data_IF_875145274124
#
_entry.id   IF_875145274124
#
_cell.length_a   1.000
_cell.length_b   1.000
_cell.length_c   1.000
_cell.angle_alpha   90.00
_cell.angle_beta   90.00
_cell.angle_gamma   90.00
#
_symmetry.space_group_name_H-M   'P 1'
#
loop_
_entity.id
_entity.type
_entity.pdbx_description
1 polymer ?
#
# COMPACT_ATOMS: atom_id res chain seq x y z
N UNK A 1 19.21 -16.91 -21.12
CA UNK A 1 20.54 -15.97 -20.98
C UNK A 1 20.26 -15.88 -19.93
N UNK A 2 21.90 -16.76 -19.04
CA UNK A 2 22.30 -16.91 -17.57
C UNK A 2 22.41 -15.98 -16.69
N UNK A 3 22.32 -14.52 -17.04
CA UNK A 3 21.97 -13.59 -15.45
C UNK A 3 20.29 -12.93 -15.49
N UNK A 4 19.18 -13.97 -15.86
CA UNK A 4 17.89 -13.01 -15.53
C UNK A 4 17.77 -13.58 -14.27
N UNK A 5 17.60 -12.58 -13.40
CA UNK A 5 17.87 -11.67 -11.97
C UNK A 5 18.41 -12.86 -10.65
N UNK A 6 19.40 -12.86 -10.27
CA UNK A 6 20.19 -12.76 -9.37
C UNK A 6 18.88 -12.24 -8.48
N UNK A 7 18.76 -13.21 -6.94
CA UNK A 7 17.69 -12.94 -6.25
C UNK A 7 17.97 -11.74 -5.53
N UNK A 8 17.38 -10.05 -5.54
CA UNK A 8 17.10 -9.38 -4.69
C UNK A 8 17.40 -9.41 -3.34
N UNK A 9 18.42 -9.16 -2.81
CA UNK A 9 18.22 -9.34 -1.26
C UNK A 9 17.05 -8.73 -0.27
N UNK A 10 16.52 -9.18 1.03
CA UNK A 10 15.57 -8.12 1.66
C UNK A 10 16.32 -7.38 2.55
N UNK A 11 16.18 -6.23 2.64
CA UNK A 11 17.05 -5.35 2.80
C UNK A 11 16.09 -4.26 4.23
N UNK A 12 16.86 -3.89 5.33
CA UNK A 12 16.82 -2.97 6.28
C UNK A 12 16.98 -1.87 5.01
N UNK A 13 15.37 -0.55 5.17
CA UNK A 13 16.04 0.33 4.00
C UNK A 13 16.51 1.70 5.26
N UNK A 14 15.43 1.54 5.92
CA UNK A 14 15.96 2.51 7.20
C UNK A 14 15.35 2.47 9.01
N UNK A 15 15.54 2.76 10.19
CA UNK A 15 15.00 1.89 11.00
C UNK A 15 13.55 1.97 11.26
N UNK A 16 12.79 0.54 10.72
CA UNK A 16 11.30 0.27 11.04
C UNK A 16 11.13 0.09 9.38
N UNK A 17 12.00 0.20 8.62
CA UNK A 17 11.18 -0.15 7.11
C UNK A 17 12.45 -1.30 6.79
N UNK A 18 11.10 -2.50 5.92
CA UNK A 18 11.55 -3.72 5.58
C UNK A 18 11.35 -3.85 4.16
N UNK A 19 12.21 -3.74 3.13
CA UNK A 19 11.84 -3.95 1.90
C UNK A 19 12.21 -5.65 1.75
N UNK A 20 10.90 -6.58 1.20
CA UNK A 20 11.08 -7.68 0.88
C UNK A 20 11.20 -7.99 -0.72
N UNK A 21 12.15 -8.19 -1.70
CA UNK A 21 11.57 -8.30 -2.65
C UNK A 21 11.29 -9.51 -3.56
N UNK A 22 10.30 -9.38 -4.58
CA UNK A 22 9.74 -10.55 -4.99
C UNK A 22 8.72 -11.81 -3.98
N UNK A 23 8.43 -10.81 -2.58
CA UNK A 23 7.93 -11.64 -1.65
C UNK A 23 6.31 -12.37 -2.13
N UNK A 24 5.24 -11.81 -3.57
CA UNK A 24 4.43 -12.28 -3.57
C UNK A 24 4.26 -12.81 -4.77
N UNK A 25 4.47 -13.81 -4.88
CA UNK A 25 4.57 -14.74 -6.36
C UNK A 25 3.42 -14.50 -7.36
N UNK A 26 4.02 -14.08 -8.89
CA UNK A 26 2.74 -13.94 -9.78
C UNK A 26 1.69 -14.52 -9.54
N UNK A 27 0.98 -16.28 -9.23
CA UNK A 27 -0.04 -16.67 -9.18
C UNK A 27 -1.12 -15.79 -8.17
N UNK A 28 0.09 -15.33 -6.54
CA UNK A 28 -1.17 -14.52 -6.05
C UNK A 28 -1.26 -13.20 -6.32
N UNK A 29 -0.62 -12.59 -7.09
CA UNK A 29 -0.39 -11.37 -7.49
C UNK A 29 -1.80 -11.25 -8.81
N UNK A 30 -2.13 -12.24 -9.44
CA UNK A 30 -3.04 -12.44 -10.02
C UNK A 30 -4.28 -12.75 -9.52
N UNK A 31 -4.45 -13.21 -8.60
CA UNK A 31 -5.35 -13.68 -7.85
C UNK A 31 -5.60 -12.34 -6.86
N UNK A 32 -4.94 -11.14 -6.65
CA UNK A 32 -5.19 -9.98 -5.52
C UNK A 32 -5.55 -8.99 -6.72
N UNK A 33 -5.23 -9.19 -8.36
CA UNK A 33 -5.84 -8.10 -8.95
C UNK A 33 -6.99 -8.75 -9.60
N UNK A 34 -7.36 -9.43 -9.46
CA UNK A 34 -8.57 -10.31 -10.21
C UNK A 34 -9.76 -9.93 -8.98
N UNK A 35 -9.91 -9.88 -7.80
CA UNK A 35 -10.01 -9.85 -6.25
C UNK A 35 -10.39 -8.78 -6.50
N UNK A 36 -9.65 -7.92 -6.55
CA UNK A 36 -9.85 -5.84 -6.48
C UNK A 36 -10.60 -5.59 -7.69
N UNK A 37 -10.24 -6.04 -8.76
CA UNK A 37 -10.93 -5.62 -10.13
C UNK A 37 -12.63 -6.15 -9.70
N UNK A 38 -12.57 -6.95 -9.21
CA UNK A 38 -14.31 -8.13 -8.73
C UNK A 38 -14.92 -6.70 -7.92
N UNK A 39 -14.19 -6.20 -6.71
CA UNK A 39 -14.75 -5.49 -6.04
C UNK A 39 -15.19 -3.96 -6.70
N UNK A 40 -13.67 -3.79 -7.20
CA UNK A 40 -14.01 -2.59 -8.16
C UNK A 40 -15.49 -2.44 -9.14
N UNK A 41 -15.71 -3.48 -9.50
CA UNK A 41 -16.64 -3.63 -10.29
C UNK A 41 -18.37 -3.84 -10.03
N UNK A 42 -18.00 -4.18 -8.78
CA UNK A 42 -19.51 -4.25 -7.69
C UNK A 42 -20.04 -3.39 -6.95
N UNK A 43 -19.13 -2.32 -6.45
CA UNK A 43 -18.97 -0.85 -6.44
C UNK A 43 -19.16 0.22 -7.45
N UNK A 44 -18.91 -0.12 -8.35
CA UNK A 44 -19.09 0.67 -9.42
C UNK A 44 -20.41 1.58 -9.41
N UNK A 45 -20.51 3.40 -9.82
CA UNK A 45 -21.47 4.05 -9.69
C UNK A 45 -22.41 4.06 -8.50
N UNK A 46 -21.68 3.39 -7.00
CA UNK A 46 -21.67 3.63 -5.68
C UNK A 46 -21.08 4.69 -5.18
N UNK A 47 -21.27 5.31 -3.83
CA UNK A 47 -20.43 6.50 -3.42
C UNK A 47 -19.22 5.89 -3.02
N UNK A 48 -18.77 4.40 -2.61
CA UNK A 48 -17.87 3.33 -2.54
C UNK A 48 -16.81 2.89 -3.69
N UNK A 49 -17.43 3.50 -5.06
CA UNK A 49 -16.62 3.49 -5.91
C UNK A 49 -15.04 3.65 -6.29
N UNK A 50 -14.34 2.91 -6.93
CA UNK A 50 -12.72 3.33 -7.14
C UNK A 50 -12.86 4.97 -8.15
N UNK A 51 -12.61 5.59 -7.37
CA UNK A 51 -12.34 6.83 -8.29
C UNK A 51 -10.94 7.48 -8.14
N UNK A 52 -10.79 8.85 -8.97
CA UNK A 52 -9.34 9.78 -8.49
C UNK A 52 -10.18 10.78 -7.43
N UNK A 53 -9.64 10.90 -6.31
CA UNK A 53 -9.76 11.84 -5.55
C UNK A 53 -9.36 13.31 -5.85
N UNK A 54 -10.36 13.96 -5.47
CA UNK A 54 -10.09 15.66 -6.03
C UNK A 54 -9.28 16.38 -4.67
N UNK A 55 -8.07 16.71 -5.23
CA UNK A 55 -7.34 17.56 -4.20
C UNK A 55 -7.98 19.10 -3.46
N UNK A 56 -7.40 19.11 -2.83
CA UNK A 56 -8.03 20.53 -1.97
C UNK A 56 -7.19 22.02 -2.96
N UNK A 57 -6.19 21.87 -3.74
CA UNK A 57 -6.24 23.00 -4.30
C UNK A 57 -6.71 23.03 -5.78
N UNK A 58 -7.76 22.17 -6.10
CA UNK A 58 -8.76 21.69 -7.29
C UNK A 58 -8.55 21.04 -8.45
N UNK A 59 -7.37 20.49 -8.41
CA UNK A 59 -6.88 19.51 -8.71
C UNK A 59 -7.48 17.96 -8.89
N UNK A 60 -7.22 16.89 -9.93
CA UNK A 60 -7.34 15.61 -9.71
C UNK A 60 -5.94 14.77 -9.61
N UNK A 61 -6.14 13.39 -8.60
CA UNK A 61 -5.37 13.14 -8.30
C UNK A 61 -4.81 11.91 -9.56
N UNK A 62 -3.36 11.54 -9.99
CA UNK A 62 -3.29 10.52 -11.24
C UNK A 62 -3.90 9.37 -10.69
N UNK A 63 -3.67 8.87 -9.32
CA UNK A 63 -4.05 7.64 -8.97
C UNK A 63 -5.54 7.53 -8.73
N UNK A 64 -6.05 6.46 -9.03
CA UNK A 64 -7.86 5.35 -8.37
C UNK A 64 -7.43 5.02 -7.33
N UNK A 65 -8.05 5.17 -6.48
CA UNK A 65 -8.25 4.92 -4.94
C UNK A 65 -9.42 3.63 -4.75
N UNK A 66 -9.05 3.20 -4.11
CA UNK A 66 -10.54 1.71 -3.84
C UNK A 66 -10.02 1.55 -2.29
N UNK A 67 -11.23 2.08 -1.69
CA UNK A 67 -11.26 2.17 0.02
C UNK A 67 -11.42 0.49 0.27
N UNK A 68 -11.38 -0.13 1.48
CA UNK A 68 -11.66 -1.39 2.02
C UNK A 68 -11.58 -1.54 3.59
N UNK A 69 -12.78 -1.89 4.28
CA UNK A 69 -13.01 -1.90 5.51
C UNK A 69 -13.29 -0.54 6.17
N UNK A 70 -12.55 0.42 5.85
CA UNK A 70 -12.56 1.54 6.22
C UNK A 70 -12.52 3.06 5.19
N UNK A 71 -13.27 3.65 5.22
CA UNK A 71 -13.55 5.01 4.64
C UNK A 71 -12.97 6.02 5.04
N UNK A 72 -11.95 6.98 4.72
CA UNK A 72 -11.90 8.11 5.21
C UNK A 72 -12.70 9.49 4.80
N UNK A 73 -13.35 9.97 5.33
CA UNK A 73 -14.77 11.05 5.06
C UNK A 73 -13.92 12.37 5.30
N UNK A 74 -13.19 12.72 5.02
CA UNK A 74 -12.49 13.86 4.62
C UNK A 74 -14.00 15.17 5.26
N UNK A 75 -15.36 15.41 4.98
CA UNK A 75 -15.87 16.53 5.32
C UNK A 75 -16.62 16.48 6.73
N UNK A 76 -16.33 15.28 7.23
CA UNK A 76 -15.82 14.85 8.95
C UNK A 76 -15.00 14.41 9.80
N UNK A 77 -13.86 14.89 9.04
CA UNK A 77 -12.28 14.49 9.15
C UNK A 77 -12.12 12.94 10.19
N UNK A 78 -13.06 12.09 9.78
CA UNK A 78 -13.13 10.75 10.72
C UNK A 78 -12.85 9.62 9.36
N UNK A 79 -12.60 8.23 10.09
CA UNK A 79 -12.80 6.92 9.05
C UNK A 79 -14.48 7.00 9.34
N UNK A 80 -15.28 6.63 8.36
CA UNK A 80 -16.58 5.54 8.21
C UNK A 80 -16.25 4.46 7.61
N UNK A 81 -17.95 3.51 8.29
CA UNK A 81 -18.14 2.56 7.72
C UNK A 81 -18.67 2.21 6.43
N UNK A 82 -19.63 3.56 6.37
CA UNK A 82 -20.54 3.45 5.25
C UNK A 82 -20.31 5.60 5.13
N UNK A 83 -21.10 5.54 3.60
CA UNK A 83 -21.49 6.93 3.23
C UNK A 83 -23.02 6.48 2.53
N UNK A 84 -23.99 7.37 2.65
CA UNK A 84 -25.24 7.51 1.94
C UNK A 84 -25.85 6.12 1.78
N UNK A 85 -25.77 5.14 2.97
CA UNK A 85 -26.52 4.04 3.46
C UNK A 85 -26.06 2.99 2.30
N UNK A 86 -24.50 3.10 1.97
CA UNK A 86 -23.84 2.23 1.34
C UNK A 86 -22.31 2.12 2.17
N UNK A 87 -22.07 0.41 2.33
CA UNK A 87 -21.32 0.32 3.50
C UNK A 87 -19.82 0.04 2.27
N UNK A 88 -18.92 0.55 3.21
CA UNK A 88 -17.37 0.12 2.73
C UNK A 88 -17.06 -0.98 2.37
N UNK A 89 -16.72 -1.56 1.37
CA UNK A 89 -16.58 -3.17 1.24
C UNK A 89 -15.46 -3.73 2.44
N UNK A 90 -15.95 -4.66 2.75
CA UNK A 90 -14.55 -5.68 3.79
C UNK A 90 -13.37 -5.45 3.13
N UNK A 91 -12.48 -5.64 4.10
CA UNK A 91 -10.84 -6.06 4.06
C UNK A 91 -11.51 -7.79 3.52
N UNK A 92 -10.43 -7.99 2.19
CA UNK A 92 -10.98 -9.23 1.77
C UNK A 92 -10.32 -10.26 3.19
N UNK A 93 -10.63 -11.53 2.86
CA UNK A 93 -10.14 -12.62 3.96
C UNK A 93 -8.63 -12.78 3.30
N UNK A 94 -8.12 -12.80 1.61
CA UNK A 94 -6.89 -12.42 1.46
C UNK A 94 -5.77 -11.79 1.78
N UNK A 95 -6.33 -10.41 2.20
CA UNK A 95 -5.64 -9.44 2.33
C UNK A 95 -5.52 -9.55 4.28
N UNK A 96 -6.37 -10.34 4.71
CA UNK A 96 -6.19 -10.33 6.37
C UNK A 96 -5.74 -11.70 6.34
N UNK A 97 -5.33 -12.66 5.54
CA UNK A 97 -4.23 -13.55 5.80
C UNK A 97 -2.98 -13.48 5.26
N UNK A 98 -3.14 -12.24 4.65
CA UNK A 98 -1.54 -11.60 4.06
C UNK A 98 -0.62 -11.09 5.05
N UNK A 99 -1.16 -10.22 6.03
CA UNK A 99 -0.82 -9.39 6.96
C UNK A 99 0.04 -10.07 7.82
N UNK A 100 0.29 -10.51 8.72
CA UNK A 100 0.92 -11.78 9.58
C UNK A 100 2.30 -11.92 8.82
N UNK A 101 1.97 -12.97 7.31
CA UNK A 101 3.74 -13.45 6.95
C UNK A 101 4.34 -11.75 6.83
N UNK A 102 3.49 -11.21 6.35
CA UNK A 102 4.11 -9.58 5.28
C UNK A 102 4.72 -9.04 7.00
N UNK A 103 4.06 -8.77 7.96
CA UNK A 103 4.90 -8.19 8.96
C UNK A 103 5.91 -9.03 9.49
N UNK A 104 6.40 -10.35 9.57
CA UNK A 104 7.26 -11.36 9.80
C UNK A 104 8.06 -11.32 8.61
N UNK A 105 8.17 -11.31 7.20
CA UNK A 105 9.45 -10.90 6.86
C UNK A 105 9.44 -10.06 6.97
N UNK A 106 8.97 -8.87 6.79
CA UNK A 106 9.73 -7.58 7.27
C UNK A 106 10.87 -7.50 8.39
N UNK A 107 10.28 -8.03 9.40
CA UNK A 107 10.50 -7.85 10.82
C UNK A 107 12.26 -8.79 10.85
N UNK A 108 11.98 -9.60 9.88
CA UNK A 108 13.40 -10.29 9.71
C UNK A 108 14.74 -9.35 9.70
N UNK A 109 14.23 -8.80 8.85
CA UNK A 109 15.39 -7.22 8.50
C UNK A 109 15.27 -5.85 9.42
N UNK A 110 14.47 -5.77 9.84
CA UNK A 110 13.85 -4.35 10.25
C UNK A 110 13.07 -4.75 11.84
N UNK A 111 13.94 -5.15 12.63
CA UNK A 111 13.45 -5.74 14.02
C UNK A 111 12.49 -4.67 14.70
N UNK A 112 12.69 -3.21 14.86
CA UNK A 112 11.28 -2.28 14.61
C UNK A 112 10.21 -2.85 14.47
N UNK A 113 9.69 -3.39 13.72
CA UNK A 113 8.43 -4.13 13.37
C UNK A 113 7.90 -5.24 14.22
N UNK A 114 8.74 -5.85 14.96
CA UNK A 114 8.50 -6.79 15.66
C UNK A 114 7.19 -7.55 16.76
N UNK A 115 7.02 -6.25 17.42
CA UNK A 115 5.93 -6.38 18.11
C UNK A 115 4.40 -6.12 17.82
N UNK A 116 4.46 -6.10 16.33
CA UNK A 116 3.20 -6.27 15.48
C UNK A 116 3.28 -7.07 15.04
N UNK A 117 4.18 -7.92 14.75
CA UNK A 117 4.02 -9.29 14.16
C UNK A 117 2.50 -10.01 14.82
N UNK A 118 2.61 -10.35 16.21
CA UNK A 118 1.29 -11.02 16.59
C UNK A 118 0.26 -9.75 16.89
N UNK A 119 -0.12 -8.68 16.85
CA UNK A 119 -0.91 -7.94 17.37
C UNK A 119 -1.56 -7.10 16.23
N UNK A 120 -0.99 -6.84 15.44
CA UNK A 120 -1.62 -6.51 13.99
C UNK A 120 -3.14 -6.56 13.36
N UNK A 121 -3.92 -5.59 13.75
CA UNK A 121 -4.92 -6.36 13.25
C UNK A 121 -5.67 -5.54 11.90
N UNK A 122 -5.20 -5.94 10.34
CA UNK A 122 -5.91 -5.51 9.05
C UNK A 122 -7.07 -5.30 9.40
N UNK A 123 -7.54 -3.30 9.78
CA UNK A 123 -9.12 -2.97 10.20
C UNK A 123 -9.34 -2.29 8.16
N UNK A 124 -8.38 -1.87 7.73
CA UNK A 124 -8.52 -1.05 6.08
C UNK A 124 -7.53 -1.74 5.44
N UNK A 125 -8.18 -1.24 3.80
CA UNK A 125 -6.84 -1.24 2.96
C UNK A 125 -7.37 -0.77 1.96
N UNK A 126 -6.16 0.34 1.25
CA UNK A 126 -6.43 1.18 0.25
C UNK A 126 -5.75 0.49 -1.00
N UNK A 127 -6.70 0.25 -2.24
CA UNK A 127 -6.33 -0.22 -3.15
C UNK A 127 -5.82 1.27 -4.38
N UNK A 128 -4.57 1.99 -4.60
CA UNK A 128 -3.97 2.78 -5.20
C UNK A 128 -3.76 2.39 -6.81
N UNK A 129 -4.55 2.49 -8.02
CA UNK A 129 -4.21 2.34 -9.07
C UNK A 129 -3.75 3.17 -10.20
N UNK A 130 -2.39 2.80 -10.20
CA UNK A 130 -1.33 3.76 -10.95
C UNK A 130 -1.46 3.64 -12.51
N UNK A 131 -2.55 4.35 -13.56
CA UNK A 131 -2.36 4.03 -14.83
C UNK A 131 -1.03 4.47 -14.90
N UNK A 132 -0.51 4.38 -16.62
CA UNK A 132 0.85 4.90 -16.98
C UNK A 132 1.11 6.53 -17.43
N UNK A 133 2.41 6.54 -16.43
CA UNK A 133 2.67 8.32 -16.37
C UNK A 133 2.35 9.12 -15.52
N UNK A 134 1.56 8.12 -13.97
CA UNK A 134 1.16 8.70 -13.23
C UNK A 134 2.27 8.35 -11.53
N UNK A 135 2.23 9.46 -11.35
CA UNK A 135 2.76 9.59 -9.41
C UNK A 135 1.79 9.91 -8.31
N UNK A 136 2.85 9.57 -7.54
CA UNK A 136 2.05 10.46 -6.01
C UNK A 136 2.78 11.38 -5.13
N UNK A 137 2.61 12.50 -5.27
CA UNK A 137 3.34 13.18 -4.61
C UNK A 137 3.87 13.14 -2.47
N UNK A 138 4.72 13.66 -2.15
CA UNK A 138 5.08 13.05 -0.74
C UNK A 138 3.97 13.27 0.08
N UNK A 139 3.52 12.29 0.59
CA UNK A 139 2.80 12.43 1.50
C UNK A 139 2.91 12.02 2.79
N UNK A 140 2.17 12.01 4.19
CA UNK A 140 2.13 11.21 5.10
C UNK A 140 0.79 10.44 5.39
N UNK A 141 0.95 8.99 5.74
CA UNK A 141 -0.41 8.35 6.02
C UNK A 141 -0.70 8.45 7.90
N UNK A 142 -1.43 9.53 8.00
CA UNK A 142 -1.78 10.38 9.36
C UNK A 142 -3.01 10.24 9.70
N UNK A 143 -4.02 9.70 9.90
CA UNK A 143 -5.23 9.49 9.70
C UNK A 143 -5.69 8.55 10.33
N UNK A 144 -4.95 7.69 10.40
CA UNK A 144 -4.82 6.48 12.04
C UNK A 144 -4.60 6.78 12.97
N UNK A 145 -5.84 6.10 13.96
CA UNK A 145 -5.64 6.62 15.28
C UNK A 145 -4.04 5.67 15.56
N UNK A 146 -3.90 4.45 15.04
CA UNK A 146 -3.27 3.38 15.60
C UNK A 146 -1.36 3.95 15.00
N UNK A 147 0.01 3.26 15.68
CA UNK A 147 0.85 3.68 15.28
C UNK A 147 1.43 2.22 14.64
N UNK A 148 0.36 1.48 14.23
CA UNK A 148 0.93 0.35 13.66
C UNK A 148 1.57 0.22 12.40
N UNK A 149 2.49 0.10 11.95
CA UNK A 149 2.88 -0.20 10.79
C UNK A 149 1.81 -0.28 9.93
N UNK A 150 2.42 0.09 8.34
CA UNK A 150 2.03 0.02 6.92
C UNK A 150 2.34 -0.79 6.61
N UNK A 151 1.79 -2.01 5.56
CA UNK A 151 1.63 -3.28 4.95
C UNK A 151 1.87 -2.59 3.57
N UNK A 152 2.72 -2.91 2.41
CA UNK A 152 2.67 -2.34 1.44
C UNK A 152 3.20 -3.19 0.39
N UNK A 153 1.92 -3.56 -0.73
CA UNK A 153 2.66 -5.18 -1.61
C UNK A 153 2.55 -4.24 -2.86
N UNK A 154 3.48 -3.90 -3.54
CA UNK A 154 3.21 -3.78 -4.93
C UNK A 154 3.00 -5.12 -6.43
N UNK A 155 2.70 -4.83 -7.45
CA UNK A 155 2.02 -5.40 -8.29
C UNK A 155 1.89 -4.34 -9.60
N UNK A 156 2.38 -5.16 -10.81
CA UNK A 156 2.61 -4.60 -11.89
C UNK A 156 3.75 -3.97 -12.24
N UNK A 157 3.53 -2.36 -12.64
CA UNK A 157 5.05 -1.69 -13.34
C UNK A 157 5.87 -1.70 -12.40
N UNK A 158 7.12 -1.56 -12.11
CA UNK A 158 8.25 -0.89 -11.25
C UNK A 158 7.77 0.38 -10.89
N UNK A 159 7.84 0.98 -9.77
CA UNK A 159 7.88 2.36 -9.52
C UNK A 159 9.18 2.49 -8.59
N UNK A 160 9.27 4.01 -8.83
CA UNK A 160 10.30 4.97 -7.87
C UNK A 160 9.72 5.17 -6.42
N UNK A 161 9.63 4.39 -5.21
CA UNK A 161 9.04 5.12 -3.95
C UNK A 161 10.15 5.84 -3.35
N UNK A 162 9.80 6.44 -2.89
CA UNK A 162 11.13 7.70 -1.84
C UNK A 162 10.58 7.63 -0.47
N UNK A 163 11.13 7.98 0.15
CA UNK A 163 10.97 7.76 1.79
C UNK A 163 11.86 9.11 2.15
N UNK A 164 11.19 9.77 3.13
CA UNK A 164 11.85 11.15 3.72
C UNK A 164 12.12 11.01 5.11
N UNK A 165 11.50 11.81 5.65
CA UNK A 165 11.71 12.52 7.33
C UNK A 165 10.12 12.07 7.60
N UNK A 166 10.09 12.13 9.19
CA UNK A 166 8.51 12.77 9.72
C UNK A 166 8.06 14.27 9.83
N UNK A 167 9.77 14.61 9.72
CA UNK A 167 9.53 16.22 10.18
C UNK A 167 9.37 17.17 8.90
N UNK A 168 9.53 16.98 7.73
CA UNK A 168 9.55 17.48 6.36
C UNK A 168 9.70 16.98 5.09
N UNK A 169 9.11 17.59 4.19
CA UNK A 169 9.58 16.81 2.67
C UNK A 169 10.57 17.55 2.22
N UNK A 170 11.87 17.14 2.92
CA UNK A 170 13.23 17.29 2.40
C UNK A 170 13.78 16.69 2.21
N UNK A 171 15.37 16.79 1.48
CA UNK A 171 16.39 15.59 2.09
C UNK A 171 16.75 15.52 3.00
N UNK A 172 17.59 14.36 3.51
CA UNK A 172 17.67 13.05 2.87
C UNK A 172 16.25 12.00 2.79
N UNK A 173 16.60 11.37 1.41
CA UNK A 173 15.47 10.66 1.22
C UNK A 173 16.38 8.97 0.96
N UNK A 174 15.99 8.14 1.07
CA UNK A 174 15.72 6.65 0.56
C UNK A 174 14.88 6.40 -0.47
N UNK A 175 15.52 5.97 -1.74
CA UNK A 175 14.90 5.95 -2.88
C UNK A 175 14.68 4.21 -3.31
N UNK A 176 13.53 3.52 -3.60
CA UNK A 176 13.18 2.61 -3.31
C UNK A 176 12.85 2.27 -4.78
N UNK A 177 13.15 0.88 -5.68
CA UNK A 177 12.66 0.51 -6.93
C UNK A 177 12.18 -0.66 -6.11
N UNK A 178 10.61 -0.07 -6.42
CA UNK A 178 9.97 -1.43 -6.21
C UNK A 178 8.97 -1.96 -7.63
N UNK A 179 10.01 -3.91 -7.68
CA UNK A 179 9.32 -4.07 -8.84
C UNK A 179 7.78 -5.16 -8.21
N UNK A 180 6.77 -5.52 -9.28
CA UNK A 180 5.85 -6.45 -9.35
C UNK A 180 5.98 -7.64 -8.21
N UNK A 181 5.44 -7.73 -7.02
CA UNK A 181 5.75 -8.74 -6.11
C UNK A 181 6.33 -8.45 -4.89
N UNK A 182 6.53 -6.80 -5.22
CA UNK A 182 7.63 -6.51 -3.58
C UNK A 182 6.62 -6.04 -2.39
N UNK A 183 7.42 -5.94 -1.53
CA UNK A 183 7.04 -5.81 -0.05
C UNK A 183 7.43 -4.83 0.72
N UNK A 184 6.99 -3.55 0.90
CA UNK A 184 7.40 -2.82 1.68
C UNK A 184 6.33 -3.12 2.96
N UNK A 185 7.09 -2.92 4.29
CA UNK A 185 6.49 -2.24 5.53
C UNK A 185 7.23 -1.66 6.33
N UNK A 186 6.77 -0.56 6.97
CA UNK A 186 6.77 0.67 7.64
C UNK A 186 6.22 1.04 8.29
N UNK A 187 7.12 1.30 9.45
CA UNK A 187 6.47 1.59 11.08
C UNK A 187 7.61 2.26 11.78
N UNK A 188 7.39 1.87 13.43
CA UNK A 188 8.15 2.43 14.22
C UNK A 188 8.62 3.97 13.95
N UNK A 189 10.00 4.30 13.94
CA UNK A 189 10.25 5.41 13.85
C UNK A 189 9.64 6.07 12.55
N UNK A 190 9.77 5.34 11.39
CA UNK A 190 9.36 5.55 9.90
C UNK A 190 7.80 5.45 10.06
N UNK A 191 6.33 5.61 10.52
CA UNK A 191 5.33 5.08 10.73
C UNK A 191 4.81 6.77 10.05
N UNK A 192 5.43 7.54 10.61
CA UNK A 192 4.73 8.39 10.18
C UNK A 192 6.12 9.97 9.30
N UNK A 193 6.73 9.02 8.21
CA UNK A 193 7.60 9.59 7.51
C UNK A 193 6.64 9.88 5.76
N UNK A 194 7.13 11.49 5.91
CA UNK A 194 6.99 11.69 3.90
C UNK A 194 7.54 10.72 2.84
N UNK A 195 6.15 10.43 2.09
CA UNK A 195 6.60 9.06 1.13
C UNK A 195 5.62 9.22 0.19
N UNK A 196 5.91 8.87 -1.09
CA UNK A 196 5.49 8.96 -2.31
C UNK A 196 5.82 8.23 -3.52
N UNK A 197 5.66 8.23 -4.47
CA UNK A 197 5.83 7.70 -5.44
C UNK A 197 6.17 8.24 -6.66
N UNK A 198 7.55 8.44 -7.01
CA UNK A 198 7.88 9.75 -7.59
C UNK A 198 7.76 9.33 -9.35
N UNK A 199 7.79 8.34 -9.47
CA UNK A 199 7.22 7.88 -11.02
C UNK A 199 6.59 6.24 -11.43
N UNK A 200 6.15 6.10 -12.23
CA UNK A 200 6.17 4.31 -12.07
C UNK A 200 6.92 4.56 -14.10
N UNK A 201 7.30 3.27 -14.24
CA UNK A 201 8.16 2.78 -15.43
C UNK A 201 7.07 2.23 -15.89
N UNK A 202 6.55 2.35 -16.78
CA UNK A 202 5.79 1.74 -17.82
C UNK A 202 6.18 0.83 -18.71
N UNK A 203 5.68 -0.46 -18.71
CA UNK A 203 5.87 -1.71 -19.96
C UNK A 203 6.76 -2.28 -18.93
N UNK A 204 7.00 -1.84 -17.68
CA UNK A 204 8.04 -2.85 -16.83
C UNK A 204 7.14 -4.47 -16.16
N UNK A 205 6.07 -4.46 -16.16
CA UNK A 205 4.98 -5.56 -15.48
C UNK A 205 5.57 -6.70 -16.11
N UNK A 206 5.34 -7.53 -14.89
CA UNK A 206 5.79 -9.10 -15.62
C UNK A 206 4.72 -10.09 -16.04
N UNK A 207 4.84 -10.82 -17.23
CA UNK A 207 3.63 -11.27 -17.67
C UNK A 207 3.07 -12.15 -16.76
N UNK A 208 1.45 -12.20 -16.46
CA UNK A 208 0.77 -13.07 -15.86
C UNK A 208 0.22 -12.36 -14.62
N UNK A 209 1.02 -11.34 -13.99
CA UNK A 209 0.49 -10.59 -12.63
C UNK A 209 -1.21 -9.85 -12.97
N UNK A 210 -1.81 -10.34 -13.31
CA UNK A 210 -2.62 -9.72 -13.79
C UNK A 210 -3.10 -8.71 -14.45
N UNK A 211 -2.21 -7.26 -14.31
CA UNK A 211 -2.44 -6.08 -15.19
C UNK A 211 -1.98 -6.28 -16.77
N UNK A 212 -2.89 -5.16 -17.42
CA UNK A 212 -2.81 -5.54 -18.85
C UNK A 212 -1.43 -3.95 -18.97
N UNK A 213 -1.43 -3.25 -18.10
CA UNK A 213 -0.46 -2.06 -17.96
C UNK A 213 -0.35 -1.23 -16.71
N UNK A 214 0.17 -0.25 -16.39
CA UNK A 214 0.31 0.17 -15.23
C UNK A 214 0.34 -0.74 -13.53
N UNK A 215 0.41 0.50 -12.68
CA UNK A 215 0.70 -0.39 -11.21
C UNK A 215 -0.55 -0.39 -10.01
N UNK A 216 -0.70 -1.44 -9.50
CA UNK A 216 -1.31 -1.52 -8.32
C UNK A 216 -0.59 -1.44 -7.00
N UNK A 217 -0.54 -0.64 -6.03
CA UNK A 217 -0.53 -0.55 -4.82
C UNK A 217 -1.29 -0.86 -3.47
N UNK A 218 -1.09 -1.89 -2.89
CA UNK A 218 -1.77 -2.13 -1.78
C UNK A 218 -1.62 -2.02 -0.53
N UNK A 219 -1.70 -0.82 0.06
CA UNK A 219 -1.70 -0.95 1.21
C UNK A 219 -2.53 -1.12 2.84
N UNK A 220 -1.99 -2.23 3.93
CA UNK A 220 -3.02 -2.52 4.65
C UNK A 220 -2.47 -1.54 6.03
N UNK A 221 -3.67 -1.48 7.08
CA UNK A 221 -3.56 -1.04 7.80
C UNK A 221 -4.26 -1.23 8.62
N UNK A 222 -3.74 -0.52 10.27
CA UNK A 222 -4.52 -0.64 11.52
C UNK A 222 -5.23 0.63 11.93
N UNK A 223 -6.21 0.80 11.89
CA UNK A 223 -6.90 2.35 12.08
C UNK A 223 -6.98 2.37 13.81
N UNK A 224 -7.68 1.58 14.28
CA UNK A 224 -8.01 2.05 15.84
C UNK A 224 -6.83 1.43 16.34
N UNK A 225 -6.60 2.17 17.80
CA UNK A 225 -5.60 1.83 18.92
C UNK A 225 -6.51 0.68 19.73
N UNK A 226 -5.74 -0.12 19.80
CA UNK A 226 -5.85 -1.60 20.66
C UNK A 226 -5.41 -1.37 21.82
N UNK A 227 -5.33 -1.47 22.78
CA UNK A 227 -5.01 -1.79 24.12
C UNK A 227 -4.02 -3.45 23.89
N UNK A 228 -3.06 -3.31 24.09
CA UNK A 228 -2.31 -4.61 24.29
C UNK A 228 -2.83 -4.99 25.75
N UNK A 229 -3.35 -6.17 25.51
CA UNK A 229 -3.86 -7.01 26.62
C UNK A 229 -2.49 -8.05 27.10
#
# INVERSE_FOLDING_TARGET
>A
MLFDSLPRPSVRVAPGVGHVPGWVGVDKQKALVEEMRGIAREYAGTPMAMVRPRLKSGGQMSVFQLHLGRYWHYPSYRYVDNMDGTRVPPVPESLRQIAPGALRAAAEVAPELEPWVENFVPEMALVNYYPPGSAMGMHVDAFEESPAPVISLSIGDEALFRMGHTEARTRPWDDITLCSGDLVVFGGPKRFAYHGVVRVNDGTLPQGCGLKEGRINITIRQVSVRAVS
#
